data_IF_587518358063
#
_entry.id   IF_587518358063
#
_cell.length_a   1.000
_cell.length_b   1.000
_cell.length_c   1.000
_cell.angle_alpha   90.00
_cell.angle_beta   90.00
_cell.angle_gamma   90.00
#
_symmetry.space_group_name_H-M   'P 1'
#
loop_
_entity.id
_entity.type
_entity.pdbx_description
1 polymer ?
#
# COMPACT_ATOMS: atom_id res chain seq x y z
N UNK A 1 -0.63 -6.45 7.29
CA UNK A 1 -0.56 -5.48 8.15
C UNK A 1 -0.98 -5.44 8.94
N UNK A 2 -1.92 -5.05 9.53
CA UNK A 2 -3.24 -5.05 10.39
C UNK A 2 -2.53 -6.17 11.63
N UNK A 3 -2.26 -7.67 11.60
CA UNK A 3 -1.37 -8.38 12.61
C UNK A 3 -0.20 -7.97 13.11
N UNK A 4 0.55 -7.02 12.00
CA UNK A 4 1.82 -6.84 12.41
C UNK A 4 2.13 -5.51 13.63
N UNK A 5 0.71 -4.47 12.92
CA UNK A 5 0.81 -3.22 13.81
C UNK A 5 -0.03 -3.92 14.58
N UNK A 6 -0.96 -4.85 15.09
CA UNK A 6 -1.53 -5.18 16.30
C UNK A 6 -0.80 -5.84 17.27
N UNK A 7 0.53 -7.06 16.78
CA UNK A 7 1.51 -7.18 17.66
C UNK A 7 2.41 -6.20 18.44
N UNK A 8 2.78 -5.39 17.41
CA UNK A 8 4.06 -4.55 17.73
C UNK A 8 3.61 -3.50 18.80
N UNK A 9 2.27 -2.89 18.54
CA UNK A 9 1.33 -1.88 19.48
C UNK A 9 1.42 -2.95 20.66
N UNK A 10 0.95 -3.50 20.97
CA UNK A 10 0.39 -5.09 22.19
C UNK A 10 1.86 -4.50 22.85
N UNK A 11 3.26 -5.20 21.88
CA UNK A 11 4.90 -5.42 22.83
C UNK A 11 4.82 -3.52 23.08
N UNK A 12 4.27 -2.75 22.53
CA UNK A 12 4.93 -1.45 22.92
C UNK A 12 4.13 -0.90 23.97
N UNK A 13 2.76 -1.25 24.08
CA UNK A 13 1.75 -1.10 25.27
C UNK A 13 2.37 -1.28 26.54
N UNK A 14 2.59 -3.03 26.69
CA UNK A 14 2.51 -3.91 27.20
C UNK A 14 4.36 -4.44 27.21
N UNK A 15 5.15 -3.86 27.63
CA UNK A 15 6.83 -4.65 27.54
C UNK A 15 6.88 -5.80 28.25
N UNK A 16 6.28 -6.10 29.13
CA UNK A 16 6.19 -7.37 29.76
C UNK A 16 5.42 -8.66 29.50
N UNK A 17 4.53 -8.55 28.16
CA UNK A 17 3.67 -9.38 28.18
C UNK A 17 4.55 -10.57 26.55
N UNK A 18 4.16 -11.36 26.42
CA UNK A 18 4.97 -12.38 25.49
C UNK A 18 3.62 -12.22 24.47
N UNK A 19 4.26 -11.42 23.12
CA UNK A 19 3.28 -11.25 22.24
C UNK A 19 3.74 -12.31 20.78
N UNK A 20 3.24 -13.23 20.62
CA UNK A 20 3.08 -14.14 19.49
C UNK A 20 2.30 -13.68 18.07
N UNK A 21 2.80 -13.71 16.84
CA UNK A 21 2.14 -13.36 15.85
C UNK A 21 1.64 -14.33 15.05
N UNK A 22 0.59 -14.70 14.42
CA UNK A 22 0.12 -15.98 13.23
C UNK A 22 -0.21 -15.08 12.26
N UNK A 23 0.57 -14.63 11.01
CA UNK A 23 0.29 -14.59 9.28
C UNK A 23 -0.05 -15.77 8.11
N UNK A 24 -0.98 -16.18 7.81
CA UNK A 24 -1.29 -17.20 6.99
C UNK A 24 -0.02 -17.22 5.67
N UNK A 25 -0.36 -16.34 4.90
CA UNK A 25 0.11 -16.22 4.05
C UNK A 25 0.44 -14.03 3.75
N UNK A 26 2.08 -13.88 3.80
CA UNK A 26 2.54 -13.00 3.91
C UNK A 26 2.47 -12.68 2.39
N UNK A 27 2.59 -13.41 1.45
CA UNK A 27 2.93 -12.69 -0.19
C UNK A 27 1.91 -12.20 -0.12
N UNK A 28 0.89 -11.46 0.84
CA UNK A 28 0.02 -10.07 0.46
C UNK A 28 0.84 -9.11 -0.03
N UNK A 29 1.75 -8.83 0.80
CA UNK A 29 3.42 -7.46 0.68
C UNK A 29 3.72 -7.89 -0.85
N UNK A 30 3.57 -8.88 -1.42
CA UNK A 30 3.96 -8.95 -2.58
C UNK A 30 2.77 -8.10 -3.75
N UNK A 31 1.79 -8.46 -2.97
CA UNK A 31 1.33 -7.61 -4.28
C UNK A 31 0.74 -6.05 -3.97
N UNK A 32 1.11 -5.50 -2.87
CA UNK A 32 0.60 -4.20 -2.57
C UNK A 32 1.86 -3.38 -2.66
N UNK A 33 1.39 -2.25 -3.28
CA UNK A 33 2.41 -1.11 -3.76
C UNK A 33 3.67 -0.78 -2.67
N UNK A 34 3.46 -0.89 -1.55
CA UNK A 34 4.03 -0.56 -0.48
C UNK A 34 3.78 1.11 -0.19
N UNK A 35 2.98 1.60 -0.07
CA UNK A 35 2.30 2.77 0.37
C UNK A 35 0.75 2.77 1.13
N UNK A 36 0.51 3.47 2.18
CA UNK A 36 -0.21 3.56 2.78
C UNK A 36 -1.54 4.89 2.52
N UNK A 37 -2.54 4.20 1.64
CA UNK A 37 -3.32 5.11 1.79
C UNK A 37 -4.54 5.48 3.23
N UNK A 38 -4.71 6.70 2.99
CA UNK A 38 -5.77 6.79 4.21
C UNK A 38 -7.10 7.73 3.08
N UNK A 39 -7.99 7.13 3.01
CA UNK A 39 -9.21 7.39 2.51
C UNK A 39 -8.73 8.30 0.65
N UNK A 40 -8.51 7.80 0.12
CA UNK A 40 -8.04 8.49 -1.35
C UNK A 40 -9.56 8.92 -2.14
N UNK A 41 -10.48 8.61 -1.96
CA UNK A 41 -11.50 9.07 -2.97
C UNK A 41 -12.78 8.88 -1.46
N UNK A 42 -13.69 9.95 -1.90
CA UNK A 42 -14.98 10.27 -1.06
C UNK A 42 -15.65 8.56 -0.90
N UNK A 43 -16.55 8.22 0.34
CA UNK A 43 -17.35 6.83 0.12
C UNK A 43 -18.40 6.91 -0.40
N UNK A 44 -18.62 5.38 -1.58
CA UNK A 44 -20.17 5.97 -2.54
C UNK A 44 -21.36 6.68 -1.60
N UNK A 45 -21.70 7.97 -1.92
CA UNK A 45 -23.32 8.17 -1.68
C UNK A 45 -24.19 7.22 -2.19
N UNK A 46 -24.82 6.32 -1.35
CA UNK A 46 -25.62 5.24 -1.64
C UNK A 46 -27.01 5.72 -2.56
N UNK A 47 -27.09 6.47 -2.91
CA UNK A 47 -28.15 7.37 -3.66
C UNK A 47 -28.10 7.97 -5.22
N UNK A 48 -26.53 7.37 -5.44
CA UNK A 48 -26.38 7.99 -6.81
C UNK A 48 -26.62 6.95 -8.04
N UNK A 49 -27.03 5.87 -7.81
CA UNK A 49 -27.02 5.04 -9.02
C UNK A 49 -28.01 6.01 -9.55
N UNK A 50 -27.76 6.91 -10.41
CA UNK A 50 -28.96 6.83 -11.71
C UNK A 50 -28.61 5.56 -13.16
N UNK A 51 -29.65 5.92 -13.72
CA UNK A 51 -30.11 5.21 -14.41
C UNK A 51 -28.48 4.80 -15.72
N UNK A 52 -27.45 5.82 -15.73
CA UNK A 52 -26.35 5.67 -16.57
C UNK A 52 -25.37 5.07 -16.07
N UNK A 53 -24.98 3.98 -16.43
CA UNK A 53 -23.96 2.67 -16.12
C UNK A 53 -22.57 2.90 -15.55
N UNK A 54 -22.50 4.08 -15.37
CA UNK A 54 -20.93 4.39 -15.13
C UNK A 54 -21.35 5.91 -13.57
N UNK A 55 -21.43 5.23 -12.55
CA UNK A 55 -21.47 5.99 -11.48
C UNK A 55 -20.39 7.58 -11.51
N UNK A 56 -20.51 8.28 -10.69
CA UNK A 56 -19.77 9.77 -10.84
C UNK A 56 -18.85 9.53 -10.60
N UNK A 57 -17.29 9.95 -11.59
CA UNK A 57 -16.02 10.17 -11.43
C UNK A 57 -16.02 10.54 -9.86
N UNK A 58 -15.11 10.41 -8.89
CA UNK A 58 -14.75 10.81 -8.06
C UNK A 58 -13.90 11.57 -7.77
N UNK A 59 -13.61 12.87 -7.20
CA UNK A 59 -12.21 13.24 -7.46
C UNK A 59 -11.50 12.88 -6.07
N UNK A 60 -10.40 12.66 -6.26
CA UNK A 60 -8.50 12.38 -5.13
C UNK A 60 -9.65 13.30 -4.18
N UNK A 61 -9.60 12.53 -2.89
CA UNK A 61 -9.25 13.90 -1.16
C UNK A 61 -8.13 14.05 -1.25
N UNK A 62 -7.63 15.50 -1.24
CA UNK A 62 -6.97 15.99 -0.20
C UNK A 62 -6.55 16.15 0.52
N UNK A 63 -7.56 16.22 1.24
CA UNK A 63 -7.44 16.60 2.99
C UNK A 63 -8.40 15.40 3.57
N UNK A 64 -7.79 14.14 3.50
CA UNK A 64 -8.44 12.60 4.40
C UNK A 64 -9.19 13.48 5.43
N UNK A 65 -8.35 14.04 6.66
CA UNK A 65 -8.60 14.16 7.71
C UNK A 65 -10.16 15.16 8.36
N UNK A 66 -10.66 15.91 7.41
CA UNK A 66 -11.68 16.78 7.13
C UNK A 66 -12.74 15.59 6.79
N UNK A 67 -12.69 14.76 5.91
CA UNK A 67 -13.59 14.00 5.58
C UNK A 67 -13.48 13.14 6.46
N UNK A 68 -13.02 12.36 7.17
CA UNK A 68 -13.12 11.58 8.26
C UNK A 68 -14.13 11.63 9.37
N UNK A 69 -14.40 13.47 9.57
CA UNK A 69 -15.86 13.60 10.38
C UNK A 69 -16.86 13.25 9.78
N UNK A 70 -17.25 13.06 8.62
CA UNK A 70 -18.62 13.05 7.78
C UNK A 70 -18.91 11.38 7.66
N UNK A 71 -17.95 10.31 7.88
CA UNK A 71 -17.74 9.07 7.88
C UNK A 71 -19.14 8.35 8.53
N UNK A 72 -19.89 7.43 7.70
CA UNK A 72 -20.74 6.46 8.91
C UNK A 72 -20.51 6.26 9.69
N UNK A 73 -21.33 5.97 11.24
CA UNK A 73 -20.71 5.70 12.89
C UNK A 73 -20.24 4.18 12.85
N UNK A 74 -20.54 3.21 12.20
CA UNK A 74 -19.61 1.73 11.72
C UNK A 74 -18.66 1.74 11.15
N UNK A 75 -18.16 3.11 10.02
CA UNK A 75 -17.11 2.89 9.80
C UNK A 75 -15.89 2.53 10.34
N UNK A 76 -14.26 2.30 10.24
CA UNK A 76 -13.53 2.11 10.91
C UNK A 76 -12.67 3.06 11.50
N UNK A 77 -13.08 4.32 10.54
CA UNK A 77 -11.95 5.23 11.12
C UNK A 77 -13.01 5.91 12.14
N UNK A 78 -14.30 6.23 11.77
CA UNK A 78 -15.01 6.40 12.99
C UNK A 78 -14.96 6.02 14.13
N UNK A 79 -15.11 4.13 14.12
CA UNK A 79 -14.98 4.33 15.51
C UNK A 79 -13.57 4.22 16.06
N UNK A 80 -12.56 4.20 15.43
CA UNK A 80 -11.66 4.45 15.98
C UNK A 80 -10.82 5.91 16.26
N UNK A 81 -11.70 6.96 15.74
CA UNK A 81 -11.86 8.42 15.74
C UNK A 81 -10.54 9.13 15.25
N UNK A 82 -10.77 10.54 15.29
CA UNK A 82 -9.57 10.70 14.44
C UNK A 82 -8.10 11.07 15.10
N UNK A 83 -8.58 11.23 16.72
CA UNK A 83 -7.15 10.99 17.43
C UNK A 83 -6.31 9.64 17.09
N UNK A 84 -7.39 8.89 17.45
CA UNK A 84 -7.25 7.23 17.29
C UNK A 84 -6.35 6.99 15.92
N UNK A 85 -6.61 7.52 14.83
CA UNK A 85 -6.37 7.52 13.09
C UNK A 85 -4.95 8.14 13.33
N UNK A 86 -4.74 9.25 14.34
CA UNK A 86 -3.48 9.85 13.91
C UNK A 86 -2.39 9.28 14.74
N UNK A 87 -2.78 8.83 15.51
CA UNK A 87 -1.28 8.38 16.94
C UNK A 87 -1.33 6.87 15.85
N UNK A 88 -2.25 5.63 15.68
CA UNK A 88 -1.39 4.79 14.59
C UNK A 88 -0.51 4.75 13.32
N UNK A 89 -1.67 6.09 12.34
CA UNK A 89 -0.31 6.54 11.51
C UNK A 89 1.02 7.04 12.45
N UNK A 90 1.02 7.80 13.02
CA UNK A 90 2.37 7.93 14.04
C UNK A 90 3.60 7.40 14.45
N UNK A 91 2.85 6.03 14.96
CA UNK A 91 3.38 5.04 15.10
C UNK A 91 4.05 4.30 14.04
N UNK A 92 3.25 3.76 13.20
CA UNK A 92 3.49 3.44 12.10
C UNK A 92 4.62 4.17 11.09
N UNK A 93 4.48 5.55 11.11
CA UNK A 93 5.89 6.47 10.70
C UNK A 93 7.15 6.00 11.29
N UNK A 94 7.16 5.93 12.32
CA UNK A 94 8.05 5.86 13.49
C UNK A 94 8.75 4.50 13.30
N UNK A 95 7.54 3.42 12.69
CA UNK A 95 8.09 1.95 12.46
C UNK A 95 9.03 2.08 11.62
N UNK A 96 8.00 2.64 10.34
CA UNK A 96 8.46 1.80 8.87
C UNK A 96 9.88 3.09 8.67
N UNK A 97 9.77 4.30 9.04
CA UNK A 97 10.68 5.49 8.57
C UNK A 97 9.66 5.86 6.77
N UNK A 98 8.67 6.16 6.74
CA UNK A 98 7.46 6.29 5.99
C UNK A 98 7.55 8.01 6.37
N UNK A 99 6.82 8.46 4.86
CA UNK A 99 6.81 9.92 5.25
C UNK A 99 5.48 10.65 4.98
N UNK A 100 4.69 11.44 5.16
CA UNK A 100 3.43 12.29 4.63
C UNK A 100 2.62 12.58 5.80
N UNK A 101 2.90 12.11 7.08
CA UNK A 101 2.19 12.74 7.94
C UNK A 101 1.91 14.13 8.83
N UNK A 102 3.02 14.74 8.22
CA UNK A 102 3.29 15.82 8.67
C UNK A 102 2.48 16.92 7.50
N UNK A 103 1.74 16.16 6.74
CA UNK A 103 1.25 17.50 5.38
C UNK A 103 -0.32 17.12 6.11
N UNK A 104 -0.67 16.39 6.29
CA UNK A 104 -2.26 16.35 6.36
C UNK A 104 -2.73 15.72 5.28
N UNK A 105 -2.32 15.51 4.11
CA UNK A 105 -3.09 16.03 2.80
C UNK A 105 -2.62 14.67 2.47
N UNK A 106 -3.55 14.09 1.67
CA UNK A 106 -3.06 12.26 0.50
C UNK A 106 -1.89 13.50 -0.24
N UNK A 107 -0.93 12.73 -0.73
CA UNK A 107 0.16 13.26 -1.92
C UNK A 107 -0.11 12.33 -3.01
N UNK A 108 -0.07 12.95 -4.11
CA UNK A 108 -0.05 12.39 -5.64
C UNK A 108 1.25 11.68 -5.82
N UNK A 109 0.63 10.07 -6.23
CA UNK A 109 2.01 9.53 -6.64
C UNK A 109 2.04 8.96 -7.80
N UNK A 110 2.54 9.14 -8.78
CA UNK A 110 2.69 8.50 -10.26
C UNK A 110 2.58 6.84 -9.80
N UNK A 111 2.03 6.05 -10.65
CA UNK A 111 1.70 4.56 -11.41
C UNK A 111 2.43 4.49 -12.71
N UNK A 112 2.75 3.09 -12.60
CA UNK A 112 3.21 1.74 -13.40
C UNK A 112 2.67 2.62 -14.88
N UNK A 113 1.37 2.85 -14.48
CA UNK A 113 0.61 3.20 -16.06
C UNK A 113 0.33 4.35 -16.46
N UNK A 114 1.38 5.61 -15.70
CA UNK A 114 1.49 6.81 -16.39
C UNK A 114 0.17 7.77 -15.41
N UNK A 115 -0.59 7.29 -14.42
CA UNK A 115 -1.44 7.64 -13.78
C UNK A 115 -1.13 8.28 -12.05
N UNK A 116 -1.76 9.18 -11.77
CA UNK A 116 -1.21 9.21 -10.53
C UNK A 116 -2.72 8.93 -9.25
N UNK A 117 -2.15 8.56 -8.02
CA UNK A 117 -3.07 8.00 -7.23
C UNK A 117 -2.40 8.60 -6.06
N UNK A 118 -3.43 8.91 -4.49
CA UNK A 118 -3.71 9.68 -3.67
C UNK A 118 -2.74 9.03 -2.95
N UNK A 119 -2.14 9.50 -1.96
CA UNK A 119 -1.28 8.02 -1.02
C UNK A 119 -0.97 9.05 0.05
N UNK A 120 -1.06 8.46 1.43
CA UNK A 120 -1.19 9.13 2.27
C UNK A 120 0.43 8.82 3.13
N UNK A 121 0.50 7.52 3.42
CA UNK A 121 2.04 7.63 3.79
C UNK A 121 3.06 6.90 2.50
N UNK A 122 4.24 7.44 2.14
CA UNK A 122 5.16 6.43 1.63
C UNK A 122 6.13 6.37 2.17
N UNK A 123 6.94 5.77 1.29
CA UNK A 123 8.39 5.41 1.56
C UNK A 123 9.22 6.37 0.92
N UNK A 124 10.37 6.97 1.33
CA UNK A 124 11.31 7.82 1.31
C UNK A 124 11.76 7.66 -0.35
N UNK A 125 11.89 6.36 -0.67
CA UNK A 125 12.38 6.32 -2.24
C UNK A 125 11.08 6.65 -3.62
N UNK A 126 9.83 7.10 -2.51
CA UNK A 126 8.46 7.97 -3.35
C UNK A 126 8.67 9.48 -3.68
N UNK A 127 9.62 9.82 -2.40
CA UNK A 127 9.30 11.47 -1.92
C UNK A 127 9.45 12.18 -3.08
N UNK A 128 10.92 11.58 -3.78
CA UNK A 128 11.48 12.52 -4.98
C UNK A 128 10.07 12.35 -6.60
N UNK A 129 9.57 11.58 -6.25
CA UNK A 129 8.13 11.35 -7.39
C UNK A 129 7.00 11.89 -7.33
N UNK A 130 6.84 12.73 -6.06
CA UNK A 130 5.28 12.95 -6.24
C UNK A 130 5.48 14.23 -6.96
N UNK A 131 4.07 13.99 -7.41
CA UNK A 131 3.30 14.77 -8.81
C UNK A 131 3.08 16.43 -8.37
N UNK A 132 3.43 16.44 -7.34
CA UNK A 132 3.65 18.33 -6.90
C UNK A 132 4.78 19.04 -6.98
N UNK A 133 5.51 18.14 -6.99
CA UNK A 133 7.22 18.70 -6.90
C UNK A 133 7.35 19.24 -8.65
N UNK A 134 7.25 20.25 -8.60
CA UNK A 134 6.92 20.99 -10.34
C UNK A 134 8.68 21.10 -10.87
N UNK A 135 9.35 20.26 -10.48
CA UNK A 135 10.93 19.90 -11.46
C UNK A 135 10.42 18.71 -12.64
N UNK A 136 11.27 19.08 -13.48
CA UNK A 136 11.00 18.27 -14.56
C UNK A 136 11.52 16.79 -14.23
N UNK A 137 11.48 15.75 -14.90
CA UNK A 137 11.56 14.32 -14.26
C UNK A 137 11.61 13.71 -15.63
N UNK A 138 12.75 12.51 -15.69
CA UNK A 138 13.22 11.43 -16.30
C UNK A 138 12.57 9.92 -15.64
N UNK A 139 11.65 9.31 -16.80
CA UNK A 139 11.24 8.20 -16.29
C UNK A 139 12.20 6.82 -17.17
N UNK A 140 12.83 6.16 -16.15
CA UNK A 140 13.77 5.43 -16.79
C UNK A 140 12.96 3.80 -16.69
N UNK A 141 12.65 3.01 -17.78
CA UNK A 141 12.60 2.08 -17.83
C UNK A 141 13.59 0.93 -18.46
N UNK A 142 13.48 -0.24 -17.67
CA UNK A 142 14.43 -0.87 -18.29
C UNK A 142 13.42 -2.55 -19.55
N UNK A 143 14.05 -3.05 -20.60
CA UNK A 143 13.53 -3.85 -21.49
C UNK A 143 13.45 -5.09 -21.07
N UNK A 144 14.06 -5.56 -20.10
CA UNK A 144 13.53 -7.03 -19.48
C UNK A 144 12.39 -6.65 -18.33
N UNK A 145 12.05 -5.68 -18.06
CA UNK A 145 10.82 -5.00 -17.24
C UNK A 145 9.75 -4.40 -17.79
N UNK A 146 8.94 -5.78 -18.53
CA UNK A 146 7.78 -5.01 -19.07
C UNK A 146 6.53 -4.44 -18.91
N UNK A 147 6.80 -4.44 -17.29
CA UNK A 147 5.50 -4.59 -16.39
C UNK A 147 5.51 -2.64 -16.09
N UNK A 148 6.43 -2.90 -16.75
CA UNK A 148 6.53 -0.44 -16.94
C UNK A 148 7.12 -0.32 -18.26
N UNK A 149 6.75 0.13 -18.78
CA UNK A 149 7.13 1.03 -20.31
C UNK A 149 6.80 3.03 -19.74
N UNK A 150 8.12 3.05 -19.77
CA UNK A 150 8.28 4.45 -19.36
C UNK A 150 7.99 5.61 -20.55
N UNK A 151 8.07 5.28 -21.56
CA UNK A 151 6.97 5.91 -22.50
C UNK A 151 5.82 6.67 -22.70
N UNK A 152 4.94 5.23 -21.98
CA UNK A 152 3.71 5.43 -22.25
C UNK A 152 3.47 6.15 -20.94
N UNK A 153 3.92 5.38 -19.70
CA UNK A 153 3.84 6.55 -18.79
C UNK A 153 4.37 7.69 -18.62
N UNK A 154 5.64 8.16 -19.51
CA UNK A 154 5.30 9.64 -19.68
C UNK A 154 4.39 10.18 -19.95
N UNK A 155 4.19 9.60 -21.23
CA UNK A 155 3.25 10.50 -22.78
C UNK A 155 1.81 10.54 -21.88
N UNK A 156 1.66 9.85 -21.17
CA UNK A 156 0.17 10.29 -20.04
C UNK A 156 0.62 11.05 -18.81
N UNK A 157 1.70 11.40 -18.15
CA UNK A 157 1.74 12.11 -17.26
C UNK A 157 2.10 13.67 -17.68
N UNK A 158 2.70 13.78 -18.90
CA UNK A 158 3.05 15.05 -19.56
C UNK A 158 1.35 15.77 -20.24
N UNK A 159 0.60 14.75 -20.16
CA UNK A 159 -0.59 15.13 -20.62
C UNK A 159 -1.32 16.46 -19.63
N UNK A 160 -1.20 16.07 -18.21
CA UNK A 160 -1.74 16.82 -16.86
C UNK A 160 -0.72 17.08 -16.27
N UNK A 161 0.44 17.08 -15.86
CA UNK A 161 1.13 17.38 -15.42
C UNK A 161 2.10 19.26 -15.93
N UNK A 162 2.10 19.89 -14.86
CA UNK A 162 2.70 21.60 -15.13
C UNK A 162 4.03 21.61 -15.59
N UNK A 163 5.02 20.44 -15.71
CA UNK A 163 5.83 19.99 -16.17
C UNK A 163 6.13 18.88 -17.37
N UNK A 164 7.45 18.93 -17.58
CA UNK A 164 7.80 17.97 -19.29
C UNK A 164 8.30 16.59 -17.96
N UNK A 165 7.88 15.53 -18.73
CA UNK A 165 8.12 14.39 -18.32
C UNK A 165 8.94 13.66 -19.57
N UNK A 166 10.11 13.32 -19.14
CA UNK A 166 10.69 12.27 -20.15
C UNK A 166 10.99 10.79 -19.89
N UNK A 167 11.78 10.34 -21.34
CA UNK A 167 11.60 9.22 -20.76
C UNK A 167 12.63 8.53 -21.19
N UNK A 168 13.65 7.27 -20.87
CA UNK A 168 14.49 6.27 -22.00
C UNK A 168 13.91 5.16 -20.89
N UNK A 169 14.30 3.87 -22.42
CA UNK A 169 14.95 2.49 -22.19
C UNK A 169 15.57 2.17 -22.11
N UNK A 170 16.38 1.28 -20.94
CA UNK A 170 17.69 0.57 -20.83
C UNK A 170 18.10 -0.70 -20.89
N UNK A 171 18.81 -1.20 -22.06
CA UNK A 171 19.20 -2.78 -22.20
C UNK A 171 20.30 -3.20 -20.92
N UNK A 172 19.73 -3.71 -20.22
CA UNK A 172 21.16 -4.64 -18.81
C UNK A 172 20.96 -5.92 -19.57
N UNK A 173 22.14 -6.40 -19.49
CA UNK A 173 22.25 -8.12 -19.40
C UNK A 173 22.34 -8.26 -18.18
N UNK A 174 20.99 -8.64 -17.65
CA UNK A 174 20.80 -9.56 -16.31
C UNK A 174 20.00 -10.61 -16.95
N UNK A 175 20.76 -11.61 -16.50
CA UNK A 175 20.27 -13.25 -16.73
C UNK A 175 19.16 -13.50 -15.66
N UNK A 176 18.07 -13.32 -16.06
CA UNK A 176 16.50 -13.55 -15.74
C UNK A 176 16.59 -14.77 -15.06
N UNK A 177 16.80 -15.79 -16.20
CA UNK A 177 16.58 -17.14 -16.00
C UNK A 177 14.85 -17.94 -15.71
N UNK A 178 14.40 -18.32 -14.95
CA UNK A 178 13.07 -18.44 -14.60
C UNK A 178 12.92 -17.56 -12.98
N UNK A 179 13.53 -16.34 -13.12
CA UNK A 179 13.02 -16.16 -12.52
C UNK A 179 11.92 -14.95 -12.13
N UNK A 180 11.42 -13.98 -11.30
CA UNK A 180 10.38 -12.79 -12.01
C UNK A 180 11.76 -11.72 -12.34
N UNK A 181 11.23 -11.12 -13.52
CA UNK A 181 12.55 -9.90 -13.50
C UNK A 181 12.81 -9.21 -12.46
N UNK A 182 11.71 -8.41 -12.33
CA UNK A 182 11.55 -7.51 -10.88
C UNK A 182 12.72 -7.79 -9.88
N UNK A 183 12.29 -9.11 -9.49
CA UNK A 183 13.19 -9.95 -7.80
C UNK A 183 14.72 -10.04 -8.90
N UNK A 184 14.99 -10.12 -9.84
CA UNK A 184 16.00 -10.75 -10.35
C UNK A 184 16.88 -9.35 -10.44
N UNK A 185 16.37 -8.18 -11.00
CA UNK A 185 16.64 -6.72 -11.46
C UNK A 185 17.07 -6.45 -9.87
N UNK A 186 16.13 -6.20 -8.48
CA UNK A 186 16.79 -5.69 -7.21
C UNK A 186 17.91 -6.63 -6.99
N UNK A 187 17.83 -7.92 -7.07
CA UNK A 187 19.07 -8.52 -6.30
C UNK A 187 20.35 -8.11 -7.24
N UNK A 188 19.86 -8.23 -8.34
CA UNK A 188 21.34 -7.95 -9.22
C UNK A 188 22.11 -6.20 -8.97
N UNK A 189 21.08 -5.30 -8.12
CA UNK A 189 21.35 -4.20 -8.21
C UNK A 189 21.67 -4.20 -5.90
N UNK A 190 21.35 -4.80 -5.60
CA UNK A 190 21.59 -5.53 -3.81
C UNK A 190 23.17 -5.67 -4.07
N UNK A 191 23.48 -6.69 -4.80
CA UNK A 191 24.93 -7.36 -4.91
C UNK A 191 26.14 -6.43 -5.67
N UNK A 192 25.24 -5.51 -6.21
CA UNK A 192 25.95 -4.95 -6.88
C UNK A 192 27.00 -5.75 -8.13
N UNK A 193 26.16 -6.58 -8.71
CA UNK A 193 26.95 -7.47 -9.64
C UNK A 193 27.97 -6.72 -10.66
N UNK A 194 28.36 -7.54 -11.32
CA UNK A 194 29.35 -7.10 -11.94
C UNK A 194 28.45 -7.58 -13.44
N UNK A 195 28.06 -6.14 -14.28
CA UNK A 195 27.57 -6.99 -15.30
C UNK A 195 28.70 -6.59 -16.34
N UNK A 196 28.68 -7.41 -17.77
CA UNK A 196 28.73 -7.62 -18.38
C UNK A 196 30.83 -8.04 -18.52
N UNK A 197 30.80 -8.30 -17.18
CA UNK A 197 32.66 -8.58 -16.70
C UNK A 197 33.28 -7.03 -16.96
N UNK A 198 32.68 -6.33 -16.99
CA UNK A 198 33.37 -5.02 -16.78
C UNK A 198 33.16 -3.78 -15.60
N UNK A 199 31.48 -3.41 -15.40
CA UNK A 199 31.04 -3.01 -14.53
C UNK A 199 29.81 -3.02 -13.61
N UNK A 200 30.30 -2.62 -12.33
CA UNK A 200 29.14 -2.79 -11.54
C UNK A 200 27.84 -2.21 -12.17
N UNK A 201 26.66 -3.55 -11.53
CA UNK A 201 25.57 -3.00 -11.88
C UNK A 201 24.72 -1.22 -12.00
N UNK A 202 25.41 -1.05 -10.59
CA UNK A 202 25.01 0.49 -10.61
C UNK A 202 25.14 1.60 -11.37
N UNK A 203 26.72 0.80 -11.41
CA UNK A 203 27.06 2.14 -12.45
C UNK A 203 27.23 1.38 -13.93
N UNK A 204 27.14 0.88 -14.35
CA UNK A 204 25.99 0.21 -15.65
C UNK A 204 24.74 0.38 -16.24
N UNK A 205 24.04 1.05 -15.19
CA UNK A 205 22.97 1.78 -15.00
C UNK A 205 22.95 3.12 -15.19
N UNK A 206 23.49 3.71 -14.40
CA UNK A 206 24.33 5.10 -14.26
C UNK A 206 24.12 5.48 -16.05
N UNK A 207 25.61 4.32 -16.25
CA UNK A 207 26.53 4.99 -17.44
C UNK A 207 25.45 4.88 -18.63
N UNK A 208 24.41 4.00 -18.60
CA UNK A 208 23.51 3.88 -19.76
C UNK A 208 22.58 5.25 -19.84
N UNK A 209 22.06 5.34 -18.52
CA UNK A 209 21.31 7.21 -18.67
C UNK A 209 21.90 8.44 -19.03
N UNK A 210 22.92 8.58 -18.31
CA UNK A 210 23.92 9.45 -18.32
C UNK A 210 24.03 10.41 -20.26
N UNK A 211 24.05 9.58 -21.18
CA UNK A 211 24.11 9.92 -22.34
C UNK A 211 22.78 10.17 -22.53
N UNK A 212 21.83 10.31 -22.31
CA UNK A 212 20.95 10.56 -22.44
C UNK A 212 19.89 11.38 -21.62
N UNK A 213 20.41 12.21 -20.90
CA UNK A 213 20.42 12.91 -19.57
C UNK A 213 20.70 14.64 -19.92
N UNK A 214 19.83 15.25 -20.59
CA UNK A 214 20.23 16.23 -20.76
C UNK A 214 20.07 17.46 -19.64
N UNK A 215 19.14 17.53 -18.97
CA UNK A 215 19.20 18.62 -17.77
C UNK A 215 17.97 18.15 -16.58
N UNK A 216 17.56 16.76 -16.16
CA UNK A 216 16.68 16.50 -15.51
C UNK A 216 16.98 16.52 -14.26
N UNK A 217 16.35 16.99 -13.01
CA UNK A 217 16.66 17.18 -11.96
C UNK A 217 16.58 16.12 -10.96
N UNK A 218 15.79 15.30 -11.11
CA UNK A 218 14.80 13.78 -11.03
C UNK A 218 14.55 12.85 -11.82
N UNK A 219 15.15 11.52 -11.36
CA UNK A 219 15.23 10.30 -12.10
C UNK A 219 14.31 9.30 -11.63
N UNK A 220 12.80 8.97 -12.04
CA UNK A 220 11.87 7.30 -11.62
C UNK A 220 12.66 6.63 -12.44
N UNK A 221 12.66 5.02 -11.52
CA UNK A 221 13.18 3.91 -12.13
C UNK A 221 11.58 3.21 -11.50
N UNK A 222 11.32 2.06 -12.86
CA UNK A 222 11.19 0.95 -11.80
C UNK A 222 10.90 0.57 -10.26
N UNK A 223 10.71 0.49 -9.46
CA UNK A 223 10.52 0.07 -7.90
C UNK A 223 11.20 -1.61 -7.89
N UNK A 224 12.69 -1.23 -8.55
CA UNK A 224 13.17 -2.63 -8.40
C UNK A 224 14.79 -1.99 -8.02
N UNK A 225 14.98 -1.13 -7.45
CA UNK A 225 16.22 -0.49 -6.97
C UNK A 225 16.22 -0.57 -5.17
N UNK A 226 16.84 -2.86 -5.68
CA UNK A 226 17.02 -3.46 -4.08
C UNK A 226 15.93 -3.77 -3.33
N UNK A 227 16.51 -4.49 -2.84
CA UNK A 227 15.61 -5.26 -1.82
C UNK A 227 15.98 -5.14 -0.27
N UNK A 228 17.29 -5.62 0.12
CA UNK A 228 17.49 -5.56 1.64
C UNK A 228 17.97 -4.21 1.37
N UNK A 229 19.20 -3.48 0.20
CA UNK A 229 19.89 -2.72 0.44
C UNK A 229 19.75 -1.53 -0.52
N UNK A 230 18.25 -0.86 -0.95
CA UNK A 230 17.52 -0.35 -1.19
C UNK A 230 18.03 1.04 -1.25
N UNK A 231 18.15 1.30 0.19
CA UNK A 231 18.41 3.01 0.71
C UNK A 231 20.18 2.90 -0.03
N UNK A 232 21.02 1.80 0.46
CA UNK A 232 22.69 2.38 -0.65
C UNK A 232 22.49 2.13 -2.15
N UNK A 233 21.51 1.20 -2.27
CA UNK A 233 21.48 1.25 -3.93
C UNK A 233 20.89 2.54 -4.74
N UNK A 234 19.83 3.09 -4.15
CA UNK A 234 19.18 4.51 -4.16
C UNK A 234 20.47 5.41 -4.06
N UNK A 235 20.96 5.94 -2.73
CA UNK A 235 21.91 6.90 -2.98
C UNK A 235 23.08 7.01 -3.98
N UNK A 236 23.83 5.33 -4.06
CA UNK A 236 24.70 5.57 -4.80
C UNK A 236 23.83 5.58 -6.37
N UNK A 237 23.05 5.68 -6.74
CA UNK A 237 22.52 6.04 -8.28
C UNK A 237 22.91 7.41 -8.48
N UNK A 238 22.06 8.21 -7.01
CA UNK A 238 22.02 9.53 -6.52
C UNK A 238 23.32 10.35 -7.04
N UNK A 239 24.44 9.61 -6.36
CA UNK A 239 25.65 10.21 -6.38
C UNK A 239 26.46 10.12 -7.78
N UNK A 240 26.07 9.08 -8.50
CA UNK A 240 26.79 8.58 -9.86
C UNK A 240 25.93 9.75 -10.51
N UNK A 241 25.25 9.79 -10.59
CA UNK A 241 23.93 10.74 -11.72
C UNK A 241 23.55 11.67 -11.38
N UNK A 242 23.68 12.11 -10.14
CA UNK A 242 23.77 13.91 -10.05
C UNK A 242 22.46 14.57 -9.75
N UNK A 243 21.33 13.52 -9.72
CA UNK A 243 20.08 13.72 -9.14
C UNK A 243 19.50 13.18 -8.30
N UNK A 244 18.19 13.61 -7.88
CA UNK A 244 17.26 12.85 -6.97
C UNK A 244 16.90 11.17 -7.61
N UNK A 245 16.98 10.47 -7.01
CA UNK A 245 16.34 9.64 -7.28
C UNK A 245 14.93 8.69 -7.19
N UNK A 246 14.36 8.35 -7.65
CA UNK A 246 12.94 7.86 -6.90
C UNK A 246 12.42 6.41 -7.66
N UNK A 247 11.63 5.41 -7.19
CA UNK A 247 10.83 4.37 -7.65
C UNK A 247 9.60 4.94 -7.50
N UNK A 248 8.97 4.28 -8.99
CA UNK A 248 7.63 3.98 -9.55
C UNK A 248 7.11 2.59 -9.04
N UNK A 249 6.13 2.49 -8.34
CA UNK A 249 5.27 1.01 -7.89
C UNK A 249 5.88 -0.22 -9.12
N UNK A 250 6.09 -1.03 -9.27
CA UNK A 250 5.25 -1.82 -9.82
C UNK A 250 4.06 -2.89 -9.31
N UNK A 251 3.87 -3.78 -10.61
CA UNK A 251 2.83 -5.16 -10.20
C UNK A 251 3.39 -5.67 -9.51
N UNK A 252 3.09 -6.88 -9.06
CA UNK A 252 4.05 -8.11 -8.48
C UNK A 252 4.57 -8.58 -9.37
N UNK A 253 5.90 -9.09 -8.63
CA UNK A 253 6.05 -8.91 -6.83
C UNK A 253 6.57 -7.24 -6.68
N UNK A 254 5.80 -7.05 -5.51
CA UNK A 254 6.31 -5.52 -5.42
C UNK A 254 7.45 -5.93 -4.54
N UNK A 255 8.24 -4.80 -4.81
CA UNK A 255 9.65 -4.91 -4.02
C UNK A 255 9.67 -3.98 -2.97
N UNK A 256 8.98 -2.49 -2.52
CA UNK A 256 8.32 -1.86 -2.01
C UNK A 256 7.70 -2.56 -0.90
N UNK A 257 6.64 -3.25 -1.25
CA UNK A 257 5.85 -4.18 -0.15
C UNK A 257 6.36 -5.35 0.84
N UNK A 258 7.43 -6.03 0.05
CA UNK A 258 8.38 -6.55 0.32
C UNK A 258 9.20 -6.25 1.38
N UNK A 259 10.18 -5.18 0.89
CA UNK A 259 10.80 -4.38 2.04
C UNK A 259 10.06 -3.99 3.45
N UNK A 260 8.83 -3.80 3.01
CA UNK A 260 7.75 -3.69 4.48
C UNK A 260 7.48 -4.29 5.34
N UNK A 261 7.24 -5.47 4.42
CA UNK A 261 7.27 -7.18 5.11
C UNK A 261 8.25 -7.36 6.08
N UNK A 262 9.86 -7.48 5.56
CA UNK A 262 10.63 -7.52 6.10
C UNK A 262 11.40 -6.45 7.15
N UNK A 263 10.87 -5.22 7.15
CA UNK A 263 10.82 -4.22 8.62
C UNK A 263 9.93 -4.70 9.54
N UNK A 264 8.74 -4.70 9.34
CA UNK A 264 7.46 -5.47 10.42
C UNK A 264 7.67 -6.78 11.06
N UNK A 265 8.25 -7.39 10.44
CA UNK A 265 9.36 -8.87 10.55
C UNK A 265 10.47 -8.68 11.72
N UNK A 266 11.31 -7.57 11.39
CA UNK A 266 12.74 -7.27 12.22
C UNK A 266 12.39 -7.23 13.12
N UNK A 267 11.21 -6.88 13.85
CA UNK A 267 10.60 -6.48 15.15
C UNK A 267 9.89 -7.75 15.57
N UNK A 268 9.34 -8.81 15.48
CA UNK A 268 8.31 -9.95 15.93
C UNK A 268 9.09 -11.28 15.33
N UNK A 269 9.03 -12.10 16.13
CA UNK A 269 9.22 -13.64 15.90
C UNK A 269 7.78 -14.44 15.44
N UNK A 270 7.67 -14.22 14.16
CA UNK A 270 6.52 -14.76 13.37
C UNK A 270 5.96 -16.33 12.69
N UNK A 271 5.35 -16.51 12.81
CA UNK A 271 4.28 -17.72 12.22
C UNK A 271 3.02 -17.67 11.57
N UNK A 272 1.92 -18.20 11.07
CA UNK A 272 0.86 -17.94 9.82
C UNK A 272 -0.97 -18.45 10.07
N UNK A 273 -1.85 -16.77 10.35
CA UNK A 273 -3.23 -17.35 9.94
C UNK A 273 -4.00 -15.68 9.15
N UNK A 274 -5.36 -16.14 8.65
CA UNK A 274 -5.66 -15.52 7.89
C UNK A 274 -7.51 -15.80 7.31
N UNK A 275 -8.53 -15.23 6.84
CA UNK A 275 -9.54 -14.97 6.20
C UNK A 275 -9.79 -16.39 4.43
N UNK A 276 -10.92 -16.93 4.62
CA UNK A 276 -11.91 -17.31 3.45
C UNK A 276 -13.07 -17.54 2.86
N UNK A 277 -13.12 -17.16 1.79
CA UNK A 277 -14.02 -17.19 0.92
C UNK A 277 -14.50 -18.63 -0.12
N UNK A 278 -15.80 -18.84 0.05
CA UNK A 278 -16.54 -20.00 -1.17
C UNK A 278 -17.02 -19.33 -1.62
N UNK A 279 -17.64 -20.24 -2.51
CA UNK A 279 -18.95 -20.26 -3.34
C UNK A 279 -20.53 -20.12 -2.13
N UNK A 280 -20.35 -20.38 -1.52
CA UNK A 280 -21.77 -20.96 -0.61
C UNK A 280 -21.64 -19.26 0.96
N UNK A 281 -20.87 -18.97 1.45
CA UNK A 281 -20.17 -18.25 2.11
C UNK A 281 -18.98 -17.55 2.08
N UNK A 282 -18.42 -16.69 3.25
CA UNK A 282 -17.38 -15.99 4.17
C UNK A 282 -17.17 -16.33 5.11
N UNK A 283 -16.17 -16.97 5.57
CA UNK A 283 -15.46 -17.82 7.23
C UNK A 283 -14.41 -16.62 7.57
N UNK A 284 -14.49 -16.88 8.70
CA UNK A 284 -13.10 -16.69 9.27
C UNK A 284 -12.47 -18.21 9.92
N UNK A 285 -11.29 -18.32 9.41
CA UNK A 285 -11.10 -19.62 9.64
C UNK A 285 -10.04 -20.10 10.73
N UNK A 286 -9.67 -19.42 11.60
CA UNK A 286 -8.81 -18.84 12.39
C UNK A 286 -9.63 -19.65 14.14
N UNK A 287 -10.58 -18.49 14.23
CA UNK A 287 -11.66 -18.98 15.53
C UNK A 287 -13.06 -19.27 15.31
N UNK A 288 -13.27 -19.56 13.39
CA UNK A 288 -14.69 -19.49 13.43
C UNK A 288 -15.79 -18.15 13.74
N UNK A 289 -15.51 -17.60 13.70
CA UNK A 289 -16.04 -16.18 14.27
C UNK A 289 -17.75 -15.76 13.19
N UNK A 290 -18.65 -14.84 13.31
CA UNK A 290 -19.89 -14.44 12.32
C UNK A 290 -18.98 -13.45 11.50
N UNK A 291 -19.36 -14.02 10.85
CA UNK A 291 -19.11 -12.69 9.14
C UNK A 291 -20.37 -12.42 8.60
N UNK A 292 -20.77 -10.96 8.87
CA UNK A 292 -21.92 -10.41 8.78
C UNK A 292 -22.14 -9.83 6.99
N UNK A 293 -22.65 -10.44 6.55
CA UNK A 293 -23.05 -11.03 4.51
C UNK A 293 -24.17 -10.63 4.30
N UNK A 294 -24.71 -10.84 3.47
CA UNK A 294 -26.23 -10.73 2.95
C UNK A 294 -26.50 -12.14 2.91
N UNK A 295 -27.88 -12.47 3.23
CA UNK A 295 -28.59 -13.72 3.16
C UNK A 295 -28.35 -14.69 2.11
N UNK A 296 -28.85 -13.62 0.99
CA UNK A 296 -28.95 -14.47 -0.19
C UNK A 296 -27.74 -13.97 -1.20
N UNK A 297 -26.90 -14.85 -1.96
CA UNK A 297 -25.89 -14.83 -2.60
C UNK A 297 -25.86 -13.56 -4.47
N UNK A 298 -27.50 -13.50 -4.33
CA UNK A 298 -28.07 -12.48 -5.18
C UNK A 298 -27.74 -11.34 -4.68
N UNK A 299 -27.93 -11.05 -3.50
CA UNK A 299 -27.70 -9.69 -2.97
C UNK A 299 -26.17 -9.19 -2.65
N UNK A 300 -25.27 -9.98 -2.78
CA UNK A 300 -23.51 -10.00 -2.84
C UNK A 300 -23.26 -8.50 -3.52
N UNK A 301 -24.02 -8.70 -4.84
CA UNK A 301 -23.68 -7.84 -5.42
C UNK A 301 -24.50 -7.13 -6.32
N UNK A 302 -24.27 -5.92 -7.18
CA UNK A 302 -25.33 -4.99 -7.63
C UNK A 302 -25.42 -5.39 -9.15
N UNK A 303 -26.28 -4.74 -9.64
CA UNK A 303 -27.18 -5.65 -11.06
C UNK A 303 -26.02 -4.93 -11.98
N UNK A 304 -25.05 -3.43 -11.95
CA UNK A 304 -23.87 -3.17 -13.15
C UNK A 304 -22.78 -3.83 -12.48
N UNK A 305 -22.10 -3.98 -13.16
CA UNK A 305 -20.90 -4.82 -12.93
C UNK A 305 -19.77 -3.63 -11.92
N UNK A 306 -19.96 -2.52 -12.25
CA UNK A 306 -19.24 -1.33 -11.78
C UNK A 306 -19.75 -0.63 -10.77
N UNK A 307 -21.10 -1.09 -10.24
CA UNK A 307 -21.83 -0.45 -9.10
C UNK A 307 -21.06 -0.65 -7.90
N UNK A 308 -21.35 0.39 -6.50
CA UNK A 308 -20.80 -0.30 -5.43
C UNK A 308 -21.69 -1.51 -4.92
N UNK A 309 -20.62 -2.28 -4.95
CA UNK A 309 -20.98 -3.64 -4.67
C UNK A 309 -21.09 -4.28 -3.07
N UNK A 310 -22.70 -4.93 -2.54
CA UNK A 310 -22.39 -5.14 -1.36
C UNK A 310 -21.55 -6.10 -0.47
N UNK A 311 -20.99 -7.01 -1.25
CA UNK A 311 -20.47 -7.47 -0.86
C UNK A 311 -18.53 -6.83 -0.37
N UNK A 312 -18.30 -5.76 -0.80
CA UNK A 312 -17.08 -4.71 -0.52
C UNK A 312 -17.19 -4.41 0.69
N UNK A 313 -18.60 -4.56 0.74
CA UNK A 313 -18.37 -3.75 2.55
C UNK A 313 -18.64 -5.16 4.04
N UNK A 314 -19.42 -5.93 3.25
CA UNK A 314 -19.50 -7.57 4.29
C UNK A 314 -17.99 -7.76 5.32
N UNK A 315 -18.55 -8.12 6.45
CA UNK A 315 -17.28 -8.63 7.18
C UNK A 315 -17.92 -8.51 8.56
N UNK A 316 -16.87 -8.85 9.48
CA UNK A 316 -17.46 -8.79 10.89
C UNK A 316 -17.92 -7.52 11.79
N UNK A 317 -19.02 -7.75 11.64
CA UNK A 317 -19.70 -6.41 12.81
C UNK A 317 -18.69 -6.71 14.18
N UNK A 318 -18.89 -5.39 14.92
CA UNK A 318 -18.31 -5.26 15.96
C UNK A 318 -18.63 -3.77 16.45
N UNK A 319 -17.93 -4.26 18.18
CA UNK A 319 -18.66 -3.30 19.00
C UNK A 319 -17.31 -1.62 18.89
N UNK A 320 -17.18 -0.72 19.61
CA UNK A 320 -16.57 -0.31 20.26
C UNK A 320 -15.26 -0.42 20.44
N UNK A 321 -14.99 -1.37 20.75
CA UNK A 321 -13.79 -2.05 21.64
C UNK A 321 -13.47 -3.02 20.07
N UNK A 322 -13.76 -2.91 18.98
CA UNK A 322 -13.74 -3.98 17.96
C UNK A 322 -13.65 -5.40 18.30
N UNK A 323 -14.41 -5.99 19.32
CA UNK A 323 -15.00 -7.40 19.68
C UNK A 323 -15.53 -8.07 18.39
N UNK A 324 -15.63 -9.12 17.60
CA UNK A 324 -16.57 -9.53 16.59
C UNK A 324 -17.93 -9.33 17.32
N UNK A 325 -19.37 -9.23 17.15
CA UNK A 325 -20.46 -9.33 16.78
C UNK A 325 -20.65 -10.82 17.04
N UNK A 326 -22.17 -11.51 17.50
CA UNK A 326 -22.67 -12.53 17.00
C UNK A 326 -23.97 -11.50 16.42
N UNK A 327 -24.92 -12.77 15.70
CA UNK A 327 -26.55 -12.00 15.25
C UNK A 327 -26.95 -11.39 16.16
N UNK A 328 -26.54 -11.47 17.35
CA UNK A 328 -28.01 -10.68 18.09
C UNK A 328 -26.77 -9.72 18.59
N UNK A 329 -26.01 -9.19 18.64
CA UNK A 329 -25.26 -7.88 18.61
C UNK A 329 -24.37 -8.11 19.63
N UNK A 330 -23.87 -9.23 20.51
CA UNK A 330 -23.32 -9.92 21.54
C UNK A 330 -21.91 -10.15 21.25
N UNK A 331 -21.02 -9.68 22.14
CA UNK A 331 -19.38 -10.39 21.60
C UNK A 331 -19.60 -11.41 21.71
N UNK A 332 -18.71 -12.17 20.46
CA UNK A 332 -18.94 -13.32 20.77
C UNK A 332 -17.64 -14.38 21.74
N UNK A 333 -16.66 -13.38 21.80
CA UNK A 333 -15.41 -13.67 22.86
C UNK A 333 -15.10 -12.00 23.73
N UNK A 334 -14.91 -11.82 24.73
CA UNK A 334 -14.31 -11.11 25.98
C UNK A 334 -13.26 -10.72 25.31
N UNK A 335 -11.72 -11.35 24.97
CA UNK A 335 -10.81 -11.26 24.85
C UNK A 335 -10.14 -11.23 23.18
N UNK A 336 -11.11 -11.26 22.65
CA UNK A 336 -11.05 -11.51 20.86
C UNK A 336 -11.01 -9.92 20.44
N UNK A 337 -10.28 -9.09 19.77
CA UNK A 337 -10.12 -8.39 18.93
C UNK A 337 -10.16 -8.26 17.14
N UNK A 338 -10.93 -7.93 16.39
CA UNK A 338 -10.70 -7.60 15.28
C UNK A 338 -10.23 -6.83 14.11
N UNK A 339 -9.65 -6.49 13.12
CA UNK A 339 -8.60 -5.82 12.81
C UNK A 339 -8.05 -5.82 11.25
N UNK A 340 -8.43 -4.91 10.05
CA UNK A 340 -8.37 -4.55 8.76
C UNK A 340 -9.54 -4.90 8.04
N UNK A 341 -8.97 -5.94 6.77
CA UNK A 341 -10.17 -5.96 6.16
C UNK A 341 -11.45 -6.80 6.52
N UNK A 342 -10.82 -7.41 7.85
CA UNK A 342 -11.85 -8.67 8.28
C UNK A 342 -13.44 -8.18 8.82
N UNK A 343 -12.73 -6.36 9.16
CA UNK A 343 -14.37 -5.66 9.22
C UNK A 343 -15.26 -5.52 8.31
N UNK A 344 -16.66 -5.11 8.53
CA UNK A 344 -17.55 -4.58 8.09
C UNK A 344 -17.08 -3.50 8.00
N UNK A 345 -18.39 -2.39 7.18
CA UNK A 345 -19.03 -1.31 7.33
C UNK A 345 -18.05 -0.15 5.97
N UNK A 346 -17.22 -0.69 5.20
CA UNK A 346 -16.32 0.09 4.87
C UNK A 346 -15.76 -0.69 3.04
N UNK A 347 -16.20 -0.20 1.76
CA UNK A 347 -15.71 -0.45 0.79
C UNK A 347 -13.98 0.06 0.90
N UNK A 348 -13.03 -0.75 1.52
CA UNK A 348 -11.94 0.04 1.75
C UNK A 348 -10.66 0.29 0.72
N UNK A 349 -11.28 -0.29 -0.84
CA UNK A 349 -10.84 -0.69 -2.06
C UNK A 349 -11.13 0.75 -2.82
N UNK A 350 -12.88 1.02 -3.35
CA UNK A 350 -13.51 1.99 -3.64
C UNK A 350 -12.73 3.23 -3.08
N UNK A 351 -12.41 3.38 -1.83
CA UNK A 351 -12.53 4.75 -0.88
C UNK A 351 -10.76 4.68 -1.31
N UNK A 352 -9.92 4.02 -1.55
CA UNK A 352 -8.70 3.72 -1.28
C UNK A 352 -8.18 4.00 0.11
N UNK A 353 -8.59 3.46 1.16
CA UNK A 353 -8.10 3.42 2.77
C UNK A 353 -8.13 2.07 3.12
N UNK A 354 -7.45 0.92 2.24
CA UNK A 354 -7.01 -0.51 2.61
C UNK A 354 -6.17 -0.39 3.64
N UNK A 355 -5.07 0.09 3.59
CA UNK A 355 -3.60 0.34 4.10
C UNK A 355 -3.75 1.36 5.23
N UNK A 356 -4.29 2.21 4.94
CA UNK A 356 -4.96 3.11 6.72
C UNK A 356 -5.62 2.41 7.63
N UNK A 357 -6.69 1.63 6.92
CA UNK A 357 -7.62 0.70 7.71
C UNK A 357 -6.65 -0.46 8.43
N UNK A 358 -6.03 -1.03 7.39
CA UNK A 358 -5.38 -1.73 8.31
C UNK A 358 -4.61 -1.48 9.91
N UNK A 359 -3.45 -0.15 9.28
CA UNK A 359 -2.32 0.23 10.82
C UNK A 359 -3.51 1.03 11.74
N UNK A 360 -5.18 1.47 11.46
CA UNK A 360 -5.52 2.14 12.20
C UNK A 360 -6.23 0.71 13.34
N UNK A 361 -7.10 0.23 12.19
CA UNK A 361 -7.51 -0.58 13.39
C UNK A 361 -6.51 -2.02 13.74
N UNK A 362 -5.68 -1.96 13.11
CA UNK A 362 -4.43 -3.33 14.02
C UNK A 362 -3.84 -2.64 15.22
N UNK A 363 -3.32 -1.12 15.15
CA UNK A 363 -3.33 -0.24 16.11
C UNK A 363 -4.13 -0.35 17.47
N UNK A 364 -5.54 0.03 17.16
CA UNK A 364 -6.64 -0.01 18.39
C UNK A 364 -6.73 -1.33 18.19
N UNK A 365 -6.64 -2.49 18.25
CA UNK A 365 -6.56 -3.93 18.38
C UNK A 365 -5.28 -4.12 19.53
N UNK A 366 -4.42 -3.94 19.22
CA UNK A 366 -3.00 -3.96 19.94
C UNK A 366 -3.75 -3.57 21.15
N UNK A 367 -3.59 -1.67 21.11
CA UNK A 367 -4.09 -1.49 22.51
C UNK A 367 -4.34 -1.86 23.58
N UNK A 368 -6.18 -2.49 23.11
CA UNK A 368 -7.16 -2.68 23.50
C UNK A 368 -6.43 -4.63 24.12
N UNK A 369 -5.69 -5.09 23.06
CA UNK A 369 -5.20 -6.41 23.38
C UNK A 369 -4.20 -6.80 24.83
N UNK A 370 -3.64 -5.30 25.02
CA UNK A 370 -2.60 -5.23 26.00
C UNK A 370 -3.32 -4.76 27.48
N UNK A 371 -4.42 -4.26 27.43
CA UNK A 371 -5.63 -4.35 28.13
C UNK A 371 -5.97 -5.51 28.96
N UNK A 372 -5.77 -6.53 28.35
CA UNK A 372 -5.78 -7.92 29.26
C UNK A 372 -4.99 -8.54 29.84
#
# INVERSE_FOLDING_TARGET
MEGYVAALTAALEEPVADVRLLVRDDGRFCHEPGWIDLLGYPPADGDTAGDDDVGPVREPLQEPFAALADLPEDHPYSRAGIEGVRRALSLFEELSGYEGLESDANALVATATGEVTPTFLYPDSVASGLASDGRETLLVGFERIVDFDAALAAAKLDEFLPYDVGHTTIELDVEVGGAEPAKRFAAVLDDNAELDGELPARRAVAGKIRNELDIEPRIGFPAVLGRTDADEVRSDLEAILQADVFEVPLGPPSMPGLRLADRLRSELDVGAGGLRADRERIREPAFGCHVAQPADRADWVAEGFLDDQPFARAGLAVDDEFRPLDADGTPEFENLRAAGRVLGGADVAAEQSTGGVAVVTGYAAGQLAAEW
#
